data_IF_895669075190
#
_entry.id   IF_895669075190
#
_cell.length_a   1.000
_cell.length_b   1.000
_cell.length_c   1.000
_cell.angle_alpha   90.00
_cell.angle_beta   90.00
_cell.angle_gamma   90.00
#
_symmetry.space_group_name_H-M   'P 1'
#
loop_
_entity.id
_entity.type
_entity.pdbx_description
1 polymer ?
#
# COMPACT_ATOMS: atom_id res chain seq x y z
N UNK A 1 29.09 -17.58 1.20
CA UNK A 1 27.64 -16.67 0.57
C UNK A 1 27.83 -15.32 1.17
N UNK A 2 28.08 -14.95 0.13
CA UNK A 2 27.27 -13.12 0.35
C UNK A 2 26.30 -13.56 0.56
N UNK A 3 25.43 -12.76 1.63
CA UNK A 3 24.28 -12.29 2.58
C UNK A 3 23.29 -11.70 1.14
N UNK A 4 22.49 -11.86 0.23
CA UNK A 4 21.49 -11.48 -0.56
C UNK A 4 20.67 -10.16 -0.08
N UNK A 5 20.62 -9.24 -0.73
CA UNK A 5 20.15 -8.07 -0.36
C UNK A 5 18.60 -8.16 -0.33
N UNK A 6 17.89 -7.97 1.25
CA UNK A 6 16.43 -8.62 0.80
C UNK A 6 16.04 -6.97 0.46
N UNK A 7 14.82 -7.18 -0.12
CA UNK A 7 13.92 -6.10 -0.09
C UNK A 7 12.39 -6.23 0.72
N UNK A 8 12.02 -5.80 1.29
CA UNK A 8 10.66 -5.65 1.92
C UNK A 8 9.73 -4.63 1.43
N UNK A 9 8.03 -5.74 0.93
CA UNK A 9 7.37 -5.07 0.47
C UNK A 9 6.00 -4.89 1.36
N UNK A 10 5.79 -3.62 2.08
CA UNK A 10 4.69 -4.02 2.78
C UNK A 10 3.40 -3.36 2.09
N UNK A 11 2.06 -4.42 2.31
CA UNK A 11 1.14 -4.10 1.60
C UNK A 11 -0.08 -3.60 2.71
N UNK A 12 -0.23 -2.19 2.25
CA UNK A 12 -1.37 -1.76 3.03
C UNK A 12 -3.12 -1.84 2.17
N UNK A 13 -3.90 -2.25 2.73
CA UNK A 13 -4.86 -2.45 2.29
C UNK A 13 -5.98 -2.65 3.17
N UNK A 14 -6.77 -1.98 2.74
CA UNK A 14 -8.61 -2.22 3.65
C UNK A 14 -9.44 -3.71 3.22
N UNK A 15 -9.93 -4.59 3.77
CA UNK A 15 -10.91 -5.47 3.63
C UNK A 15 -11.73 -5.94 2.22
N UNK A 16 -11.87 -4.40 1.90
CA UNK A 16 -13.10 -4.58 0.40
C UNK A 16 -11.92 -4.80 -0.63
N UNK A 17 -10.76 -4.81 -0.58
CA UNK A 17 -9.66 -4.61 -2.12
C UNK A 17 -8.83 -6.17 -1.76
N UNK A 18 -9.66 -7.15 -1.02
CA UNK A 18 -8.93 -8.42 -0.98
C UNK A 18 -8.68 -8.88 -1.75
N UNK A 19 -9.39 -9.08 -3.12
CA UNK A 19 -8.81 -9.62 -3.89
C UNK A 19 -7.36 -9.28 -4.94
N UNK A 20 -7.24 -7.57 -4.72
CA UNK A 20 -6.13 -7.03 -5.26
C UNK A 20 -4.86 -7.14 -4.56
N UNK A 21 -5.20 -7.70 -3.29
CA UNK A 21 -3.98 -7.96 -1.99
C UNK A 21 -3.45 -8.98 -2.66
N UNK A 22 -4.71 -10.42 -2.51
CA UNK A 22 -3.94 -11.62 -3.04
C UNK A 22 -3.24 -11.60 -4.43
N UNK A 23 -3.30 -10.14 -5.28
CA UNK A 23 -2.90 -9.84 -6.82
C UNK A 23 -1.53 -9.30 -6.06
N UNK A 24 -1.61 -9.01 -5.67
CA UNK A 24 -0.60 -8.15 -4.62
C UNK A 24 1.07 -8.62 -4.06
N UNK A 25 0.49 -10.21 -3.59
CA UNK A 25 1.00 -10.82 -3.25
C UNK A 25 2.00 -12.08 -4.21
N UNK A 26 0.82 -12.48 -4.91
CA UNK A 26 1.39 -12.89 -6.37
C UNK A 26 2.24 -12.30 -6.90
N UNK A 27 2.35 -11.00 -7.64
CA UNK A 27 2.94 -10.24 -8.11
C UNK A 27 4.44 -10.53 -7.59
N UNK A 28 4.53 -9.83 -6.21
CA UNK A 28 5.98 -10.43 -5.12
C UNK A 28 6.95 -11.17 -5.55
N UNK A 29 5.80 -12.60 -5.00
CA UNK A 29 6.56 -13.64 -5.35
C UNK A 29 7.06 -14.12 -6.77
N UNK A 30 6.22 -13.20 -7.69
CA UNK A 30 6.79 -13.88 -9.08
C UNK A 30 8.03 -12.74 -9.39
N UNK A 31 8.25 -11.59 -9.50
CA UNK A 31 9.24 -10.54 -8.80
C UNK A 31 10.44 -11.34 -7.79
N UNK A 32 10.06 -11.98 -6.75
CA UNK A 32 11.12 -12.48 -6.29
C UNK A 32 11.74 -13.66 -7.11
N UNK A 33 11.14 -14.68 -7.45
CA UNK A 33 11.59 -15.79 -8.41
C UNK A 33 12.41 -15.33 -9.59
N UNK A 34 12.11 -13.78 -10.53
CA UNK A 34 12.68 -13.55 -11.47
C UNK A 34 13.69 -12.44 -11.26
N UNK A 35 13.87 -12.60 -9.92
CA UNK A 35 15.04 -11.07 -9.31
C UNK A 35 16.19 -12.24 -8.29
N UNK A 36 15.72 -13.65 -8.11
CA UNK A 36 16.66 -14.73 -7.00
C UNK A 36 18.24 -14.54 -6.72
N UNK A 37 18.51 -14.93 -8.53
CA UNK A 37 19.90 -14.54 -8.32
C UNK A 37 20.52 -13.19 -7.95
N UNK A 38 19.91 -11.93 -7.99
CA UNK A 38 20.37 -10.68 -7.33
C UNK A 38 19.87 -10.16 -5.71
N UNK A 39 18.54 -10.42 -5.72
CA UNK A 39 18.25 -10.18 -4.15
C UNK A 39 17.56 -11.06 -3.94
N UNK A 40 16.62 -10.62 -2.83
CA UNK A 40 15.32 -11.96 -2.16
C UNK A 40 14.04 -10.71 -1.82
N UNK A 41 13.12 -10.95 -2.32
CA UNK A 41 11.62 -9.67 -2.20
C UNK A 41 11.09 -10.66 -1.09
N UNK A 42 10.44 -9.41 -0.35
CA UNK A 42 9.64 -10.21 0.56
C UNK A 42 8.69 -9.67 1.34
N UNK A 43 7.23 -10.26 0.79
CA UNK A 43 5.96 -9.77 0.89
C UNK A 43 6.02 -9.28 2.66
N UNK A 44 5.56 -8.12 2.98
CA UNK A 44 5.20 -7.90 4.21
C UNK A 44 3.83 -8.56 4.72
N UNK A 45 3.17 -9.43 4.92
CA UNK A 45 1.92 -10.36 5.21
C UNK A 45 1.50 -10.14 6.57
N UNK A 46 0.83 -9.24 7.11
CA UNK A 46 0.85 -9.58 8.86
C UNK A 46 -0.60 -10.07 8.93
N UNK A 47 -1.66 -10.39 8.22
CA UNK A 47 -2.51 -10.89 7.86
C UNK A 47 -2.93 -12.39 8.32
N UNK A 48 -1.79 -12.34 7.62
CA UNK A 48 -1.36 -14.46 8.04
C UNK A 48 -0.47 -14.53 9.45
N UNK A 49 0.09 -13.82 10.52
CA UNK A 49 0.39 -13.69 11.62
C UNK A 49 -1.12 -14.11 12.42
N UNK A 50 -0.59 -14.94 13.59
CA UNK A 50 -1.58 -14.93 14.56
C UNK A 50 -2.02 -14.57 15.44
N UNK A 51 -2.87 -13.46 15.23
CA UNK A 51 -3.22 -12.31 16.17
C UNK A 51 -3.45 -12.85 17.37
N UNK A 52 -3.04 -11.89 18.68
CA UNK A 52 -3.71 -12.22 19.78
C UNK A 52 -4.64 -11.70 20.10
N UNK A 53 -5.76 -11.63 21.38
CA UNK A 53 -6.74 -11.45 21.62
C UNK A 53 -6.80 -10.49 22.54
N UNK A 54 -5.30 -10.61 23.47
CA UNK A 54 -5.12 -9.67 24.52
C UNK A 54 -4.77 -8.23 24.31
N UNK A 55 -4.20 -8.13 23.24
CA UNK A 55 -4.02 -6.50 22.38
C UNK A 55 -4.56 -6.22 21.35
N UNK A 56 -4.08 -4.51 21.13
CA UNK A 56 -4.59 -4.46 19.65
C UNK A 56 -3.86 -4.91 18.59
N UNK A 57 -5.02 -5.37 17.37
CA UNK A 57 -4.17 -6.14 16.85
C UNK A 57 -3.05 -5.18 15.79
N UNK A 58 -2.87 -3.96 15.89
CA UNK A 58 -2.23 -3.05 15.13
C UNK A 58 -0.94 -2.87 15.82
N UNK A 59 -0.56 -3.56 17.18
CA UNK A 59 0.37 -3.60 17.73
C UNK A 59 1.41 -4.64 17.16
N UNK A 60 1.04 -5.72 16.32
CA UNK A 60 1.42 -6.78 15.93
C UNK A 60 1.96 -6.76 14.66
N UNK A 61 1.37 -5.42 13.63
CA UNK A 61 1.77 -5.07 12.33
C UNK A 61 3.37 -4.85 12.78
N UNK A 62 4.02 -5.17 11.55
CA UNK A 62 5.53 -4.67 11.56
C UNK A 62 4.93 -3.08 11.01
N UNK A 63 6.32 -2.10 11.08
CA UNK A 63 6.06 -1.00 11.09
C UNK A 63 6.34 -0.72 9.64
N UNK A 64 5.02 0.18 8.87
CA UNK A 64 5.54 -0.03 6.79
C UNK A 64 6.70 0.71 7.27
N UNK A 65 7.10 1.59 7.94
CA UNK A 65 8.64 2.33 7.63
C UNK A 65 9.74 1.53 7.85
N UNK A 66 9.37 0.17 8.26
CA UNK A 66 10.89 -1.12 8.13
C UNK A 66 10.99 -1.67 7.01
N UNK A 67 10.17 -1.22 6.15
CA UNK A 67 10.37 -2.01 4.74
C UNK A 67 10.78 -0.74 3.49
N UNK A 68 10.93 -1.65 2.72
CA UNK A 68 11.20 -0.43 1.65
C UNK A 68 10.63 0.23 0.23
N UNK A 69 10.04 -0.52 0.49
CA UNK A 69 8.53 0.02 -0.48
C UNK A 69 6.93 -0.68 0.47
N UNK A 70 6.13 0.41 0.23
CA UNK A 70 5.31 0.24 1.26
C UNK A 70 3.96 0.37 -0.70
N UNK A 71 2.92 -0.54 -0.81
CA UNK A 71 1.78 -0.53 -1.74
C UNK A 71 0.91 0.07 -0.92
N UNK A 72 -0.05 0.93 -1.47
CA UNK A 72 -1.10 1.23 -0.88
C UNK A 72 -2.54 0.99 -1.47
N UNK A 73 -3.68 -0.01 -1.15
CA UNK A 73 -4.55 -0.39 -2.50
C UNK A 73 -5.79 0.48 -1.44
N UNK A 74 -6.24 1.60 -1.80
CA UNK A 74 -7.92 1.48 -1.61
C UNK A 74 -8.97 1.51 -2.67
N UNK A 75 -10.41 1.41 -2.30
CA UNK A 75 -11.14 1.39 -2.89
C UNK A 75 -12.30 2.29 -2.55
N UNK A 76 -13.26 1.53 -1.62
CA UNK A 76 -14.22 2.55 -1.18
C UNK A 76 -14.47 2.76 0.53
N UNK A 77 -12.95 1.92 1.11
CA UNK A 77 -12.93 2.23 2.59
C UNK A 77 -11.50 3.03 2.70
N UNK A 78 -11.14 2.72 3.75
CA UNK A 78 -9.49 3.52 4.29
C UNK A 78 -9.57 2.20 5.89
N UNK A 79 -10.20 1.49 6.16
CA UNK A 79 -10.35 0.53 7.00
C UNK A 79 -11.26 0.77 8.42
N UNK A 80 -10.82 -0.06 9.54
CA UNK A 80 -11.46 0.32 11.16
C UNK A 80 -10.58 1.90 11.66
N UNK A 81 -11.52 2.29 12.25
CA UNK A 81 -10.51 3.74 13.24
C UNK A 81 -9.97 3.09 14.42
N UNK A 82 -8.61 3.52 14.81
CA UNK A 82 -7.42 3.08 15.50
C UNK A 82 -8.01 4.29 16.64
N UNK A 83 -7.59 3.15 17.81
CA UNK A 83 -8.06 3.75 19.16
C UNK A 83 -6.97 4.68 19.54
N UNK A 84 -7.46 6.19 19.65
CA UNK A 84 -6.75 7.46 19.90
C UNK A 84 -6.83 7.28 21.46
N UNK A 85 -5.59 8.01 21.77
CA UNK A 85 -4.57 8.74 21.45
C UNK A 85 -3.09 7.18 21.04
N UNK A 86 -3.50 6.20 21.22
CA UNK A 86 -2.05 5.29 21.30
C UNK A 86 -1.93 5.54 19.77
N UNK A 87 -2.99 5.75 18.46
CA UNK A 87 -2.78 5.45 17.25
C UNK A 87 -3.23 7.02 16.80
N UNK A 88 -2.21 8.04 16.11
CA UNK A 88 -2.37 8.87 15.65
C UNK A 88 -1.72 8.93 14.48
N UNK A 89 -1.92 9.97 13.36
CA UNK A 89 -1.26 10.13 12.32
C UNK A 89 -0.01 10.51 12.42
N UNK A 90 0.79 9.91 11.86
CA UNK A 90 2.69 10.70 12.03
C UNK A 90 2.78 11.77 11.71
N UNK A 91 2.29 12.69 10.51
CA UNK A 91 2.25 14.09 9.86
C UNK A 91 0.66 14.74 10.41
N UNK A 92 -0.57 14.38 10.49
CA UNK A 92 -1.17 14.86 10.71
C UNK A 92 -1.89 15.00 12.62
N UNK A 93 -1.51 14.17 13.44
CA UNK A 93 -1.81 14.57 14.48
C UNK A 93 -3.25 13.85 15.33
N UNK A 94 -4.26 13.61 14.00
CA UNK A 94 -5.49 13.12 14.26
C UNK A 94 -5.89 12.07 14.24
N UNK A 95 -7.00 11.57 14.56
CA UNK A 95 -7.68 10.32 14.75
C UNK A 95 -7.56 9.73 13.16
N UNK A 96 -7.09 8.32 13.19
CA UNK A 96 -6.89 7.96 11.81
C UNK A 96 -7.41 6.56 11.99
N UNK A 97 -7.90 5.52 10.60
CA UNK A 97 -7.94 4.68 10.33
C UNK A 97 -6.55 3.24 10.24
N UNK A 98 -6.55 1.90 10.32
CA UNK A 98 -5.43 1.31 9.77
C UNK A 98 -4.71 1.79 8.66
N UNK A 99 -5.10 2.10 7.57
CA UNK A 99 -4.59 2.12 6.31
C UNK A 99 -4.08 3.93 6.18
N UNK A 100 -4.70 4.74 6.85
CA UNK A 100 -4.36 6.07 7.20
C UNK A 100 -3.01 5.82 7.96
N UNK A 101 -2.85 5.51 9.12
CA UNK A 101 -1.94 5.40 10.15
C UNK A 101 -0.39 4.59 9.40
N UNK A 102 -0.80 3.60 8.37
CA UNK A 102 0.21 2.68 7.80
C UNK A 102 0.88 3.79 6.61
N UNK A 103 -0.25 4.50 6.51
CA UNK A 103 0.33 5.50 5.44
C UNK A 103 1.37 6.57 5.74
N UNK A 104 0.32 6.97 6.99
CA UNK A 104 1.82 8.64 7.50
C UNK A 104 2.78 7.75 8.11
N UNK A 105 2.73 6.51 8.41
CA UNK A 105 4.39 6.30 9.38
C UNK A 105 5.14 6.14 8.15
N UNK A 106 4.62 5.25 6.81
CA UNK A 106 5.61 5.13 5.67
C UNK A 106 5.59 6.95 5.15
N UNK A 107 5.03 7.74 4.87
CA UNK A 107 5.36 8.68 4.37
C UNK A 107 6.14 9.61 5.06
N UNK A 108 6.20 9.90 6.42
CA UNK A 108 6.65 10.26 7.13
C UNK A 108 8.16 9.86 7.40
N UNK A 109 8.58 8.89 7.38
CA UNK A 109 9.62 7.84 7.30
C UNK A 109 10.50 8.38 5.83
N UNK A 110 9.92 8.38 4.64
CA UNK A 110 10.08 8.37 3.06
C UNK A 110 10.70 10.19 3.03
N UNK A 111 9.79 11.28 3.96
CA UNK A 111 10.34 12.58 3.99
C UNK A 111 11.53 12.52 4.90
N UNK A 112 11.58 12.01 5.76
CA UNK A 112 12.93 12.08 6.62
C UNK A 112 13.96 11.26 6.08
N UNK A 113 14.20 9.67 5.44
CA UNK A 113 15.05 9.40 4.76
C UNK A 113 14.99 8.38 4.00
N UNK A 114 13.89 9.62 2.61
CA UNK A 114 14.05 8.53 1.36
C UNK A 114 13.31 7.21 1.39
N UNK A 115 13.26 6.78 2.04
CA UNK A 115 12.43 5.28 2.18
C UNK A 115 11.20 5.01 3.33
N UNK A 116 10.32 4.45 3.14
CA UNK A 116 10.27 3.32 1.99
C UNK A 116 9.90 4.03 0.96
N UNK A 117 9.64 3.48 -0.73
CA UNK A 117 9.27 4.24 -1.57
C UNK A 117 7.75 3.71 -1.03
N UNK A 118 6.49 4.88 -1.62
CA UNK A 118 5.00 4.55 -1.67
C UNK A 118 4.65 4.63 -2.75
N UNK A 119 3.88 3.54 -3.54
CA UNK A 119 3.07 3.30 -4.79
C UNK A 119 1.65 3.50 -3.95
N UNK A 120 0.68 4.02 -4.25
CA UNK A 120 -0.72 4.58 -4.15
C UNK A 120 -1.86 4.01 -4.93
N UNK A 121 -2.44 3.33 -5.07
CA UNK A 121 -3.75 2.45 -6.13
C UNK A 121 -4.78 3.13 -5.78
N UNK A 122 -5.67 3.62 -6.50
CA UNK A 122 -7.33 3.52 -6.01
C UNK A 122 -8.19 2.75 -7.02
N UNK A 123 -8.49 2.11 -6.69
CA UNK A 123 -9.89 1.44 -7.39
C UNK A 123 -10.98 2.30 -7.73
N UNK A 124 -11.38 2.22 -9.25
CA UNK A 124 -12.31 2.97 -9.45
C UNK A 124 -13.60 2.67 -10.11
N UNK A 125 -13.73 1.42 -10.23
CA UNK A 125 -14.70 0.24 -10.40
C UNK A 125 -16.17 0.73 -9.82
N UNK A 126 -17.12 0.97 -9.78
CA UNK A 126 -18.16 0.85 -9.32
C UNK A 126 -18.70 -0.17 -8.39
N UNK A 127 -19.15 0.36 -6.86
CA UNK A 127 -19.38 -0.49 -5.84
C UNK A 127 -20.99 -1.01 -5.81
N UNK A 128 -21.15 -2.48 -6.02
CA UNK A 128 -22.26 -2.93 -5.91
C UNK A 128 -22.77 -2.71 -4.59
N UNK A 129 -23.56 -1.56 -3.82
CA UNK A 129 -23.91 -1.61 -2.89
C UNK A 129 -25.58 -1.06 -1.94
N UNK A 130 -26.00 -2.25 -1.52
CA UNK A 130 -27.30 -1.39 -0.88
C UNK A 130 -27.71 -0.01 -0.46
N UNK A 131 -28.15 0.71 -0.86
CA UNK A 131 -28.53 2.14 -0.76
C UNK A 131 -29.01 2.16 0.79
N UNK A 132 -30.18 0.78 1.02
CA UNK A 132 -30.77 1.02 1.95
C UNK A 132 -30.20 0.51 3.88
N UNK A 133 -30.59 1.03 4.48
CA UNK A 133 -30.51 0.93 6.03
C UNK A 133 -29.26 1.34 6.50
N UNK A 134 -28.97 1.47 7.84
CA UNK A 134 -27.69 2.17 8.55
C UNK A 134 -26.53 1.40 8.18
N UNK A 135 -26.52 0.82 7.98
CA UNK A 135 -24.96 0.27 6.85
C UNK A 135 -24.96 0.98 5.68
N UNK A 136 -25.59 1.33 4.88
CA UNK A 136 -25.45 2.39 3.89
C UNK A 136 -24.82 3.91 4.22
N UNK A 137 -24.75 4.43 5.51
CA UNK A 137 -24.67 5.79 5.53
C UNK A 137 -23.33 5.52 5.77
N UNK A 138 -22.69 4.22 6.70
CA UNK A 138 -21.20 3.90 7.04
C UNK A 138 -20.03 4.01 5.75
N UNK A 139 -21.81 3.46 4.80
CA UNK A 139 -20.19 3.18 3.49
C UNK A 139 -20.01 4.27 3.01
N UNK A 140 -21.30 5.42 2.74
CA UNK A 140 -20.68 6.56 2.13
C UNK A 140 -19.95 7.48 3.09
N UNK A 141 -19.86 7.48 4.57
CA UNK A 141 -18.50 8.04 5.24
C UNK A 141 -17.69 7.20 4.84
N UNK A 142 -17.45 5.84 4.54
CA UNK A 142 -16.09 5.65 4.62
C UNK A 142 -15.89 5.74 2.88
N UNK A 143 -16.53 5.86 1.62
CA UNK A 143 -16.75 6.56 0.75
C UNK A 143 -15.73 8.19 0.03
N UNK A 144 -16.44 8.80 1.59
CA UNK A 144 -15.74 10.19 1.19
C UNK A 144 -14.93 10.17 1.82
N UNK A 145 -14.23 9.71 3.06
CA UNK A 145 -12.70 9.39 3.77
C UNK A 145 -11.78 9.02 2.56
N UNK A 146 -12.34 8.08 1.57
CA UNK A 146 -11.45 7.79 0.75
C UNK A 146 -11.15 9.32 -0.34
N UNK A 147 -11.61 9.61 -0.47
CA UNK A 147 -11.99 10.81 -1.52
C UNK A 147 -11.18 11.96 -0.54
N UNK A 148 -11.36 12.12 0.33
CA UNK A 148 -10.75 13.17 1.52
C UNK A 148 -9.09 13.14 1.68
N UNK A 149 -8.93 11.36 1.60
CA UNK A 149 -7.36 10.86 1.73
C UNK A 149 -6.92 11.49 0.56
N UNK A 150 -7.89 11.16 -0.70
CA UNK A 150 -6.67 11.18 -2.21
C UNK A 150 -6.64 12.53 -2.32
N UNK A 151 -7.26 13.69 -1.90
CA UNK A 151 -7.56 14.87 -1.98
C UNK A 151 -6.73 15.26 -0.98
N UNK A 152 -6.44 15.35 0.17
CA UNK A 152 -5.48 15.81 0.70
C UNK A 152 -3.93 15.71 0.68
N UNK A 153 -3.84 14.23 0.17
CA UNK A 153 -2.40 13.77 0.14
C UNK A 153 -2.00 14.04 -1.55
N UNK A 154 -2.28 13.61 -2.31
CA UNK A 154 -2.65 13.88 -3.68
C UNK A 154 -2.87 14.94 -4.93
N UNK A 155 -3.54 15.77 -4.40
CA UNK A 155 -4.17 17.50 -4.82
C UNK A 155 -3.83 18.50 -4.04
N UNK A 156 -3.62 19.36 -5.26
CA UNK A 156 -3.14 20.35 -4.42
C UNK A 156 -4.41 21.68 -4.31
N UNK A 157 -5.26 21.46 -3.11
CA UNK A 157 -6.69 22.72 -2.85
C UNK A 157 -6.49 23.81 -3.28
N UNK A 158 -5.31 24.32 -4.18
CA UNK A 158 -5.07 25.90 -4.47
C UNK A 158 -5.67 25.88 -5.97
N UNK A 159 -5.57 24.71 -6.85
CA UNK A 159 -5.60 25.13 -8.37
C UNK A 159 -6.13 23.58 -8.72
N UNK A 160 -6.23 22.65 -7.80
CA UNK A 160 -6.73 21.43 -8.26
C UNK A 160 -5.44 20.33 -8.94
N UNK A 161 -4.17 20.79 -8.64
CA UNK A 161 -3.74 20.61 -10.10
C UNK A 161 -3.21 18.93 -8.64
N UNK A 162 -2.58 18.01 -9.30
CA UNK A 162 -1.54 16.75 -9.04
C UNK A 162 -0.41 17.31 -8.43
N UNK A 163 -0.47 17.35 -6.78
CA UNK A 163 0.84 17.39 -6.04
C UNK A 163 2.16 16.37 -5.67
N UNK A 164 1.26 14.93 -5.82
CA UNK A 164 2.14 13.87 -5.69
C UNK A 164 1.56 12.09 -6.77
N UNK A 165 2.21 11.82 -7.38
CA UNK A 165 1.13 10.99 -7.87
C UNK A 165 0.40 8.91 -7.34
N UNK A 166 -0.59 9.33 -7.32
CA UNK A 166 -1.69 7.74 -7.05
C UNK A 166 -2.01 7.48 -8.75
N UNK A 167 -2.40 5.93 -8.63
CA UNK A 167 -2.40 5.39 -9.64
C UNK A 167 -3.89 4.59 -9.92
N UNK A 168 -4.83 5.05 -10.70
CA UNK A 168 -6.36 4.54 -10.88
C UNK A 168 -6.20 2.80 -11.56
N UNK A 169 -6.94 2.33 -11.33
CA UNK A 169 -7.21 1.15 -11.95
C UNK A 169 -8.89 0.78 -12.04
N UNK A 170 -8.97 0.31 -12.61
CA UNK A 170 -10.65 -0.32 -12.92
C UNK A 170 -10.83 -1.82 -12.70
N UNK A 171 -9.84 -2.89 -13.17
CA UNK A 171 -9.99 -3.79 -13.31
C UNK A 171 -8.60 -4.45 -12.56
N UNK A 172 -8.95 -6.20 -11.80
CA UNK A 172 -7.95 -6.73 -11.39
C UNK A 172 -6.33 -6.98 -12.09
N UNK A 173 -6.59 -6.91 -13.89
CA UNK A 173 -5.43 -7.10 -14.77
C UNK A 173 -4.97 -5.82 -14.98
N UNK A 174 -6.17 -4.83 -14.83
CA UNK A 174 -5.03 -3.41 -15.32
C UNK A 174 -3.97 -3.28 -13.65
N UNK A 175 -4.58 -3.38 -12.61
CA UNK A 175 -4.02 -3.13 -11.43
C UNK A 175 -3.01 -4.23 -11.12
N UNK A 176 -2.90 -5.61 -11.89
CA UNK A 176 -1.63 -6.73 -11.83
C UNK A 176 -0.57 -6.13 -12.54
N UNK A 177 -0.81 -5.65 -14.07
CA UNK A 177 0.16 -5.40 -14.79
C UNK A 177 0.80 -4.05 -14.28
N UNK A 178 -0.13 -2.53 -13.62
CA UNK A 178 0.08 -1.44 -13.45
C UNK A 178 1.16 -1.95 -12.19
N UNK A 179 0.99 -2.96 -10.95
CA UNK A 179 2.07 -2.99 -10.17
C UNK A 179 2.78 -3.68 -10.39
N UNK A 180 3.51 -5.15 -11.35
CA UNK A 180 3.94 -5.49 -11.41
C UNK A 180 5.35 -4.84 -12.42
N UNK A 181 4.66 -3.36 -12.83
CA UNK A 181 5.99 -2.94 -14.01
C UNK A 181 6.41 -2.12 -13.13
N UNK A 182 5.67 -1.30 -11.66
CA UNK A 182 6.54 -0.16 -10.73
C UNK A 182 6.93 -1.18 -9.82
N UNK A 183 6.81 -2.05 -9.79
CA UNK A 183 7.25 -2.83 -8.51
C UNK A 183 9.05 -3.32 -8.97
N UNK A 184 8.73 -3.67 -10.29
CA UNK A 184 10.05 -4.39 -11.45
C UNK A 184 10.85 -3.33 -11.45
N UNK A 185 10.61 -1.61 -11.55
CA UNK A 185 11.13 -0.67 -11.77
C UNK A 185 11.87 -0.30 -10.49
N UNK A 186 11.27 -0.60 -9.37
CA UNK A 186 11.72 -0.07 -8.08
C UNK A 186 12.65 -0.93 -7.76
N UNK A 187 12.61 -2.40 -7.74
CA UNK A 187 13.88 -3.20 -7.62
C UNK A 187 14.62 -3.01 -8.64
N UNK A 188 14.73 -2.78 -9.43
CA UNK A 188 16.29 -2.32 -10.59
C UNK A 188 16.74 -1.10 -10.04
N UNK A 189 15.72 0.33 -9.62
CA UNK A 189 16.30 1.07 -9.11
C UNK A 189 17.17 1.01 -7.69
N UNK A 190 16.82 0.54 -6.76
CA UNK A 190 16.91 0.17 -5.60
C UNK A 190 18.22 -0.94 -5.54
N UNK A 191 18.28 -2.10 -6.73
CA UNK A 191 19.67 -2.87 -6.86
C UNK A 191 20.91 -2.00 -7.43
N UNK A 192 20.46 -0.74 -7.87
CA UNK A 192 21.61 0.24 -8.20
C UNK A 192 22.34 -0.12 -9.98
N UNK A 193 22.13 -1.23 -10.40
CA UNK A 193 22.76 -1.36 -11.54
C UNK A 193 21.63 -2.79 -12.52
N UNK A 194 21.23 -2.52 -13.46
CA UNK A 194 20.91 -3.35 -14.27
C UNK A 194 21.82 -4.52 -14.43
N UNK A 195 22.18 -5.66 -14.05
CA UNK A 195 23.14 -6.46 -14.71
C UNK A 195 22.05 -7.25 -16.00
N UNK A 196 22.92 -7.23 -16.95
CA UNK A 196 22.49 -7.18 -18.53
C UNK A 196 21.68 -8.88 -18.09
N UNK A 197 20.17 -8.66 -18.22
CA UNK A 197 19.22 -9.57 -18.45
C UNK A 197 19.97 -10.25 -19.57
N UNK A 198 20.84 -11.70 -19.50
CA UNK A 198 20.51 -12.73 -20.44
C UNK A 198 19.60 -13.08 -20.94
N UNK A 199 18.41 -12.82 -21.98
CA UNK A 199 18.07 -13.48 -22.52
C UNK A 199 16.52 -12.94 -23.18
N UNK A 200 16.04 -11.87 -22.99
CA UNK A 200 15.01 -11.31 -22.88
C UNK A 200 15.39 -10.39 -24.34
N UNK A 201 15.21 -9.88 -25.41
CA UNK A 201 14.99 -9.44 -26.49
C UNK A 201 13.41 -8.89 -26.29
N UNK A 202 13.72 -6.96 -26.08
CA UNK A 202 12.02 -6.53 -26.36
C UNK A 202 11.56 -6.51 -27.53
#
# INVERSE_FOLDING_TARGET
MTDKKTLKIFISSPGDVRPERLIAERVVQRLDREFAYHCRIEPVLWERKPLVATRHFQEDIPLPSASDIVVVIVWTRLGTPLPSPKFTGAMTGAKVTGTEWEFEEAYKANAERGTPDLLVYRKTAPSMVSLRGDEAEGRRLQARMVDDFIHQWFVDSRDGTFKAASHTFEHPAEFEELLENHLRAKVVERLGTVPEMHGIRW
#
